data_IF_181113319002
#
_entry.id   IF_181113319002
#
_cell.length_a   1.000
_cell.length_b   1.000
_cell.length_c   1.000
_cell.angle_alpha   90.00
_cell.angle_beta   90.00
_cell.angle_gamma   90.00
#
_symmetry.space_group_name_H-M   'P 1'
#
loop_
_entity.id
_entity.type
_entity.pdbx_description
1 polymer ?
#
# COMPACT_ATOMS: atom_id res chain seq x y z
N UNK A 1 31.98 38.06 7.88
CA UNK A 1 30.72 37.45 6.56
C UNK A 1 30.13 35.98 6.95
N UNK A 2 29.10 35.82 7.93
CA UNK A 2 29.08 34.31 8.51
C UNK A 2 27.97 34.11 7.78
N UNK A 3 26.47 34.70 6.84
CA UNK A 3 25.53 34.90 6.71
C UNK A 3 25.48 33.65 5.15
N UNK A 4 26.75 34.02 4.74
CA UNK A 4 26.49 32.96 3.27
C UNK A 4 26.46 31.42 3.30
N UNK A 5 27.54 31.28 4.57
CA UNK A 5 27.86 29.76 4.89
C UNK A 5 26.83 29.54 5.55
N UNK A 6 25.76 29.99 6.23
CA UNK A 6 24.44 29.49 7.33
C UNK A 6 23.11 29.35 5.66
N UNK A 7 23.45 30.19 4.76
CA UNK A 7 22.65 30.05 4.03
C UNK A 7 22.77 28.56 3.22
N UNK A 8 24.38 28.48 2.98
CA UNK A 8 24.11 27.04 2.37
C UNK A 8 24.24 25.72 2.67
N UNK A 9 24.41 26.10 4.21
CA UNK A 9 24.31 24.89 5.26
C UNK A 9 22.32 24.24 5.35
N UNK A 10 21.78 25.47 5.13
CA UNK A 10 20.67 24.96 5.83
C UNK A 10 19.23 24.78 4.29
N UNK A 11 20.36 24.91 3.21
CA UNK A 11 19.97 24.33 2.07
C UNK A 11 20.44 22.83 1.79
N UNK A 12 21.85 22.64 2.15
CA UNK A 12 22.21 21.21 2.13
C UNK A 12 21.24 20.55 2.98
N UNK A 13 20.69 20.99 4.70
CA UNK A 13 20.07 20.56 5.89
C UNK A 13 18.57 20.05 4.81
N UNK A 14 18.00 21.34 4.10
CA UNK A 14 16.43 20.83 3.42
C UNK A 14 17.00 20.18 2.08
N UNK A 15 17.61 19.86 1.61
CA UNK A 15 17.61 18.78 0.76
C UNK A 15 18.48 17.17 1.24
N UNK A 16 18.85 17.24 2.44
CA UNK A 16 18.72 15.77 2.70
C UNK A 16 17.68 15.48 3.50
N UNK A 17 16.59 16.48 4.06
CA UNK A 17 15.02 15.89 4.81
C UNK A 17 14.45 16.02 3.97
N UNK A 18 13.91 15.89 2.86
CA UNK A 18 13.64 16.20 1.27
C UNK A 18 14.15 14.74 0.73
N UNK A 19 15.24 14.15 0.26
CA UNK A 19 15.58 12.94 0.23
C UNK A 19 15.26 11.69 1.28
N UNK A 20 15.64 11.93 2.60
CA UNK A 20 15.21 11.36 3.67
C UNK A 20 13.63 11.03 3.27
N UNK A 21 12.58 11.92 3.35
CA UNK A 21 11.43 12.21 3.18
C UNK A 21 10.83 11.63 2.37
N UNK A 22 11.33 11.49 0.51
CA UNK A 22 11.21 10.74 -0.66
C UNK A 22 11.64 8.76 -0.06
N UNK A 23 12.98 8.35 0.82
CA UNK A 23 12.78 7.48 0.91
C UNK A 23 11.98 6.42 1.88
N UNK A 24 11.47 7.44 2.63
CA UNK A 24 10.33 6.97 3.82
C UNK A 24 9.08 6.95 2.77
N UNK A 25 8.63 7.60 2.07
CA UNK A 25 7.71 7.46 1.08
C UNK A 25 7.10 6.37 0.11
N UNK A 26 8.81 6.27 -0.53
CA UNK A 26 8.67 4.82 -1.08
C UNK A 26 8.84 3.41 -0.50
N UNK A 27 9.71 3.39 0.55
CA UNK A 27 9.73 2.53 1.30
C UNK A 27 7.57 2.12 2.18
N UNK A 28 6.49 2.82 2.33
CA UNK A 28 5.65 2.89 2.61
C UNK A 28 5.13 2.88 2.02
N UNK A 29 4.81 2.65 0.72
CA UNK A 29 4.32 2.42 -0.20
C UNK A 29 4.34 0.92 -0.92
N UNK A 30 5.88 0.06 -0.88
CA UNK A 30 6.40 -0.76 -1.07
C UNK A 30 5.67 -1.69 -0.10
N UNK A 31 5.67 -1.27 1.03
CA UNK A 31 5.30 -2.06 2.25
C UNK A 31 3.80 -2.09 2.35
N UNK A 32 3.15 -1.39 2.08
CA UNK A 32 1.56 -1.35 1.67
C UNK A 32 1.17 -1.74 0.73
N UNK A 33 2.30 -2.02 -0.59
CA UNK A 33 1.66 -2.65 -1.51
C UNK A 33 1.44 -4.59 -1.29
N UNK A 34 2.79 -4.82 -0.36
CA UNK A 34 2.94 -5.99 -0.09
C UNK A 34 1.97 -7.03 0.89
N UNK A 35 1.15 -5.82 2.09
CA UNK A 35 0.28 -6.09 2.84
C UNK A 35 -0.99 -6.44 2.35
N UNK A 36 -1.30 -5.46 0.96
CA UNK A 36 -2.47 -6.06 -0.02
C UNK A 36 -2.15 -6.96 -0.53
N UNK A 37 -1.08 -7.59 -1.09
CA UNK A 37 -0.94 -8.83 -1.74
C UNK A 37 -1.32 -10.08 -1.18
N UNK A 38 -0.56 -10.04 0.23
CA UNK A 38 -0.25 -10.79 1.73
C UNK A 38 -2.08 -11.24 1.72
N UNK A 39 -2.50 -9.78 1.58
CA UNK A 39 -4.27 -10.13 2.13
C UNK A 39 -4.92 -10.79 0.73
N UNK A 40 -4.94 -9.96 -0.45
CA UNK A 40 -5.52 -10.95 -1.13
C UNK A 40 -5.27 -12.26 -1.49
N UNK A 41 -3.79 -12.23 -1.50
CA UNK A 41 -3.50 -14.47 -1.64
C UNK A 41 -4.39 -15.12 -0.12
N UNK A 42 -4.21 -14.81 0.91
CA UNK A 42 -4.98 -15.51 2.14
C UNK A 42 -6.78 -15.29 1.55
N UNK A 43 -7.27 -14.29 1.53
CA UNK A 43 -8.16 -14.47 1.07
C UNK A 43 -9.00 -15.23 -0.19
N UNK A 44 -7.79 -15.51 -1.61
CA UNK A 44 -8.07 -16.36 -2.55
C UNK A 44 -7.89 -17.89 -2.00
N UNK A 45 -7.24 -18.12 -1.35
CA UNK A 45 -6.74 -19.66 -0.38
C UNK A 45 -7.66 -20.06 0.31
N UNK A 46 -8.36 -18.80 0.87
CA UNK A 46 -9.65 -19.40 2.10
C UNK A 46 -11.10 -19.33 1.00
N UNK A 47 -11.13 -19.10 -0.42
CA UNK A 47 -11.66 -19.33 -1.22
C UNK A 47 -11.83 -20.59 -1.77
N UNK A 48 -10.44 -20.95 -1.75
CA UNK A 48 -10.20 -22.17 -2.57
C UNK A 48 -9.92 -21.83 -3.69
N UNK A 49 -9.25 -20.88 -4.21
CA UNK A 49 -8.79 -20.31 -5.65
C UNK A 49 -7.70 -19.83 -5.49
N UNK A 50 -6.44 -20.82 -6.66
CA UNK A 50 -5.33 -20.46 -6.57
C UNK A 50 -4.89 -19.57 -6.98
N UNK A 51 -3.78 -18.51 -6.05
CA UNK A 51 -3.53 -17.46 -6.08
C UNK A 51 -2.92 -17.01 -7.32
N UNK A 52 -2.44 -18.02 -7.95
CA UNK A 52 -1.35 -18.03 -9.06
C UNK A 52 -2.09 -17.78 -10.45
N UNK A 53 -3.75 -17.87 -10.58
CA UNK A 53 -4.04 -17.52 -11.59
C UNK A 53 -4.69 -15.82 -11.30
N UNK A 54 -4.51 -15.30 -10.50
CA UNK A 54 -4.14 -13.96 -10.64
C UNK A 54 -3.66 -12.79 -11.16
N UNK A 55 -3.14 -12.70 -11.93
CA UNK A 55 -2.40 -11.81 -13.07
C UNK A 55 -1.98 -11.16 -12.34
N UNK A 56 -2.78 -9.90 -11.62
CA UNK A 56 -2.04 -8.97 -10.77
C UNK A 56 -1.61 -9.85 -9.60
N UNK A 57 -1.20 -10.72 -8.97
CA UNK A 57 -0.66 -11.20 -8.12
C UNK A 57 0.91 -12.01 -8.64
N UNK A 58 1.02 -12.00 -9.64
CA UNK A 58 2.21 -11.84 -10.38
C UNK A 58 3.37 -10.95 -11.00
N UNK A 59 2.03 -9.98 -10.81
CA UNK A 59 2.99 -8.50 -11.51
C UNK A 59 3.35 -7.70 -9.86
N UNK A 60 4.93 -7.82 -9.98
CA UNK A 60 5.31 -7.04 -8.65
C UNK A 60 6.70 -6.49 -8.27
N UNK A 61 7.22 -5.78 -7.48
CA UNK A 61 8.34 -5.56 -7.45
C UNK A 61 9.07 -7.08 -6.98
N UNK A 62 10.29 -7.08 -7.63
CA UNK A 62 11.07 -8.10 -7.39
C UNK A 62 11.67 -8.44 -6.19
N UNK A 63 11.62 -9.90 -5.83
CA UNK A 63 11.98 -10.44 -4.65
C UNK A 63 13.15 -9.51 -3.75
N UNK A 64 14.64 -9.45 -4.74
CA UNK A 64 15.15 -8.36 -4.48
C UNK A 64 14.68 -6.91 -3.09
N UNK A 65 13.83 -6.50 -3.79
CA UNK A 65 13.72 -5.29 -3.24
C UNK A 65 12.77 -5.24 -2.02
N UNK A 66 12.27 -6.65 -1.60
CA UNK A 66 11.83 -7.24 -0.26
C UNK A 66 12.61 -7.59 0.50
N UNK A 67 14.00 -7.54 0.05
CA UNK A 67 14.56 -8.42 1.13
C UNK A 67 15.28 -7.07 2.26
N UNK A 68 15.59 -5.90 1.07
CA UNK A 68 15.73 -4.73 2.17
C UNK A 68 14.95 -4.07 2.40
N UNK A 69 13.58 -4.50 2.14
CA UNK A 69 12.24 -4.35 3.22
C UNK A 69 12.23 -4.19 5.02
N UNK A 70 12.95 -5.72 5.03
CA UNK A 70 12.94 -6.21 6.06
C UNK A 70 13.88 -5.59 7.20
N UNK A 71 15.24 -5.34 6.30
CA UNK A 71 16.51 -5.04 7.07
C UNK A 71 16.04 -3.48 7.95
N UNK A 72 15.46 -2.84 6.90
CA UNK A 72 15.46 -1.39 7.38
C UNK A 72 13.99 -1.08 8.68
N UNK A 73 13.54 -2.32 8.87
CA UNK A 73 12.01 -2.28 9.78
C UNK A 73 12.56 -2.02 11.64
N UNK A 74 13.87 -1.57 12.15
CA UNK A 74 14.34 -1.19 12.97
C UNK A 74 13.96 0.30 13.60
N UNK A 75 13.98 0.98 12.78
CA UNK A 75 13.74 2.85 13.22
C UNK A 75 12.68 3.41 12.55
N UNK A 76 11.58 2.78 12.40
CA UNK A 76 9.92 3.32 12.01
C UNK A 76 9.04 4.24 12.95
N UNK A 77 9.92 5.47 12.91
CA UNK A 77 9.30 6.91 13.82
C UNK A 77 7.65 7.07 13.02
N UNK A 78 6.27 7.02 13.57
CA UNK A 78 5.42 7.30 13.49
C UNK A 78 5.42 8.82 12.55
N UNK A 79 5.06 9.48 11.43
CA UNK A 79 5.06 10.82 11.23
C UNK A 79 4.11 11.93 11.94
N UNK A 80 4.69 12.79 12.59
CA UNK A 80 3.94 13.96 12.94
C UNK A 80 3.18 14.93 12.57
N UNK A 81 1.50 15.03 13.13
CA UNK A 81 0.86 16.36 13.13
C UNK A 81 0.18 16.23 11.59
N UNK A 82 0.87 17.11 10.37
CA UNK A 82 -0.03 16.87 9.31
C UNK A 82 0.00 15.99 8.43
N UNK A 83 1.39 15.14 8.56
CA UNK A 83 1.68 14.24 7.29
C UNK A 83 0.19 13.12 7.59
N UNK A 84 -0.38 12.82 9.25
CA UNK A 84 -0.82 11.80 9.87
C UNK A 84 -2.41 12.66 9.08
N UNK A 85 -2.73 14.05 8.77
CA UNK A 85 -3.98 14.27 8.87
C UNK A 85 -4.18 14.11 7.53
N UNK A 86 -3.31 14.47 6.23
CA UNK A 86 -3.35 14.22 4.97
C UNK A 86 -3.70 12.73 4.27
N UNK A 87 -2.62 11.76 5.58
CA UNK A 87 -2.65 10.22 5.41
C UNK A 87 -4.25 9.66 5.41
N UNK A 88 -4.71 10.02 6.73
CA UNK A 88 -6.16 10.15 6.76
C UNK A 88 -6.93 10.48 6.27
N UNK A 89 -7.00 11.61 5.44
CA UNK A 89 -7.56 12.13 3.90
C UNK A 89 -7.50 11.01 2.67
N UNK A 90 -6.33 10.74 2.24
CA UNK A 90 -6.29 9.48 1.37
C UNK A 90 -6.57 8.36 1.49
N UNK A 91 -6.93 7.85 3.32
CA UNK A 91 -7.35 6.82 3.53
C UNK A 91 -8.33 6.68 3.60
N UNK A 92 -9.38 8.00 3.81
CA UNK A 92 -10.49 7.81 3.57
C UNK A 92 -10.89 7.47 2.35
N UNK A 93 -10.54 8.40 1.32
CA UNK A 93 -11.00 8.08 -0.44
C UNK A 93 -10.74 6.71 -0.96
N UNK A 94 -9.14 6.36 -0.10
CA UNK A 94 -8.64 4.34 -0.94
C UNK A 94 -9.98 3.81 -0.54
N UNK A 95 -10.40 4.12 1.34
CA UNK A 95 -11.63 3.04 1.32
C UNK A 95 -12.88 3.56 0.83
N UNK A 96 -13.28 4.53 0.69
CA UNK A 96 -14.37 5.18 -0.27
C UNK A 96 -14.45 3.95 -1.65
N UNK A 97 -13.35 4.09 -2.69
CA UNK A 97 -13.00 3.83 -3.41
C UNK A 97 -13.14 2.15 -3.60
N UNK A 98 -12.80 1.27 -2.69
CA UNK A 98 -12.55 -0.40 -2.67
C UNK A 98 -14.13 -0.38 -2.19
N UNK A 99 -14.96 0.58 -1.20
CA UNK A 99 -16.40 -0.18 -1.31
C UNK A 99 -17.28 0.16 -2.44
N UNK A 100 -16.46 1.05 -3.27
CA UNK A 100 -17.58 1.46 -4.18
C UNK A 100 -17.77 -0.08 -5.16
N UNK A 101 -16.34 -0.47 -5.30
CA UNK A 101 -15.72 -1.71 -6.37
C UNK A 101 -16.71 -2.97 -5.67
N UNK A 102 -16.33 -3.26 -4.29
CA UNK A 102 -16.83 -3.86 -3.26
C UNK A 102 -18.71 -4.21 -3.92
N UNK A 103 -19.37 -2.92 -4.10
CA UNK A 103 -20.62 -3.18 -3.91
C UNK A 103 -20.79 -4.09 -5.56
N UNK A 104 -20.37 -4.20 -6.51
CA UNK A 104 -20.31 -4.93 -7.83
C UNK A 104 -20.53 -6.25 -7.58
N UNK A 105 -19.83 -6.91 -6.56
CA UNK A 105 -20.27 -8.17 -5.93
C UNK A 105 -21.67 -8.50 -5.01
N UNK A 106 -21.88 -7.39 -4.91
CA UNK A 106 -23.46 -7.71 -3.78
C UNK A 106 -24.60 -8.59 -4.87
N UNK A 107 -24.28 -8.58 -6.06
CA UNK A 107 -25.15 -9.47 -6.61
C UNK A 107 -24.39 -11.14 -7.07
N UNK A 108 -23.28 -11.59 -6.29
CA UNK A 108 -23.06 -12.84 -6.06
C UNK A 108 -22.34 -12.95 -7.65
N UNK A 109 -22.08 -12.00 -8.48
CA UNK A 109 -20.82 -11.70 -9.33
C UNK A 109 -19.38 -11.97 -8.76
N UNK A 110 -18.28 -12.85 -9.65
CA UNK A 110 -17.13 -12.81 -9.12
C UNK A 110 -16.66 -11.97 -10.27
N UNK A 111 -14.89 -11.84 -9.32
CA UNK A 111 -14.48 -11.00 -10.80
C UNK A 111 -13.86 -12.25 -11.53
N UNK A 112 -13.49 -11.75 -13.02
CA UNK A 112 -12.29 -12.90 -13.92
C UNK A 112 -11.22 -12.88 -13.00
N UNK A 113 -10.69 -13.79 -12.26
CA UNK A 113 -9.47 -13.75 -11.50
C UNK A 113 -7.98 -14.00 -12.74
N UNK A 114 -8.10 -14.14 -13.85
CA UNK A 114 -7.02 -14.07 -14.48
C UNK A 114 -6.89 -12.49 -15.58
N UNK A 115 -7.55 -11.44 -15.56
CA UNK A 115 -7.78 -9.98 -15.92
C UNK A 115 -8.00 -8.77 -14.74
N UNK A 116 -8.34 -9.43 -13.59
CA UNK A 116 -8.86 -8.37 -12.27
C UNK A 116 -7.76 -7.62 -12.05
N UNK A 117 -7.57 -6.32 -11.66
CA UNK A 117 -6.78 -5.87 -11.14
C UNK A 117 -7.15 -6.00 -9.35
N UNK A 118 -5.66 -5.36 -9.00
CA UNK A 118 -5.29 -5.81 -7.21
C UNK A 118 -6.30 -5.16 -6.66
N UNK A 119 -7.04 -4.01 -7.17
CA UNK A 119 -7.92 -3.34 -6.52
C UNK A 119 -9.17 -3.77 -6.02
N UNK A 120 -9.31 -4.47 -7.11
CA UNK A 120 -11.03 -5.80 -7.43
C UNK A 120 -10.66 -6.70 -6.69
N UNK A 121 -9.82 -7.34 -7.08
CA UNK A 121 -9.20 -8.64 -5.92
C UNK A 121 -9.39 -8.11 -4.27
N UNK A 122 -8.95 -7.30 -4.35
CA UNK A 122 -9.04 -6.72 -2.88
C UNK A 122 -10.22 -6.32 -1.93
N UNK A 123 -10.95 -5.74 -3.25
CA UNK A 123 -12.36 -5.20 -3.14
C UNK A 123 -13.41 -6.74 -2.41
N UNK A 124 -12.89 -7.52 -3.76
CA UNK A 124 -14.09 -9.09 -3.58
C UNK A 124 -13.71 -9.62 -2.45
N UNK A 125 -12.25 -9.22 -2.26
CA UNK A 125 -11.99 -10.24 -0.79
C UNK A 125 -12.60 -9.74 0.91
N UNK A 126 -12.61 -7.95 0.56
CA UNK A 126 -12.94 -7.02 1.57
C UNK A 126 -14.76 -7.81 1.66
N UNK A 127 -15.54 -7.66 0.33
CA UNK A 127 -16.93 -8.23 0.68
C UNK A 127 -17.03 -9.97 1.23
N UNK A 128 -16.09 -10.49 0.84
CA UNK A 128 -16.50 -12.05 1.16
C UNK A 128 -16.06 -12.00 2.94
N UNK A 129 -14.95 -10.92 3.08
CA UNK A 129 -14.97 -11.55 4.48
C UNK A 129 -16.22 -10.77 5.55
N UNK A 130 -16.68 -10.19 5.01
CA UNK A 130 -17.53 -8.90 5.18
C UNK A 130 -18.95 -9.99 5.65
N UNK A 131 -19.29 -10.58 4.55
CA UNK A 131 -20.40 -11.64 4.09
C UNK A 131 -20.31 -13.19 5.30
N UNK A 132 -19.38 -13.51 5.59
CA UNK A 132 -19.17 -14.49 6.73
C UNK A 132 -19.58 -14.18 8.05
N UNK A 133 -19.19 -12.83 8.39
CA UNK A 133 -19.51 -12.28 10.06
C UNK A 133 -21.32 -11.70 10.20
N UNK A 134 -22.12 -12.23 8.78
CA UNK A 134 -23.52 -12.61 8.89
C UNK A 134 -24.22 -13.60 8.93
#
# INVERSE_FOLDING_TARGET
>A
MPRARDGRLARLAAESTRRDSALDVDYSTLSAWHRVRAFVRDGLLRAGIDPECAAALRQGPAAGEMAELHTKTGDYTEPAGEAAAEHAGLAGEFRARIVGIARRFADGHQPDFASASLAELLAWCFYRRGSCDR
#
